data_IF_024109449566
#
_entry.id   IF_024109449566
#
_cell.length_a   1.000
_cell.length_b   1.000
_cell.length_c   1.000
_cell.angle_alpha   90.00
_cell.angle_beta   90.00
_cell.angle_gamma   90.00
#
_symmetry.space_group_name_H-M   'P 1'
#
loop_
_entity.id
_entity.type
_entity.pdbx_description
1 polymer ?
#
# COMPACT_ATOMS: atom_id res chain seq x y z
N UNK A 1 12.38 -31.62 43.94
CA UNK A 1 11.74 -31.24 42.87
C UNK A 1 12.34 -30.41 41.63
N UNK A 2 12.16 -30.46 40.68
CA UNK A 2 13.16 -29.49 39.95
C UNK A 2 11.14 -29.05 39.25
N UNK A 3 11.56 -27.45 38.89
CA UNK A 3 10.24 -26.73 38.02
C UNK A 3 10.39 -27.34 36.46
N UNK A 4 9.38 -28.16 35.84
CA UNK A 4 9.39 -28.61 34.79
C UNK A 4 9.56 -27.27 33.97
N UNK A 5 10.48 -27.26 32.80
CA UNK A 5 11.49 -26.91 31.94
C UNK A 5 9.85 -26.06 31.24
N UNK A 6 9.42 -25.14 31.67
CA UNK A 6 8.44 -24.21 30.42
C UNK A 6 8.98 -24.04 29.14
N UNK A 7 8.50 -24.47 27.98
CA UNK A 7 8.81 -24.56 26.86
C UNK A 7 7.92 -22.98 26.25
N UNK A 8 8.93 -21.85 26.92
CA UNK A 8 8.76 -21.02 26.15
C UNK A 8 8.48 -20.64 24.85
N UNK A 9 7.56 -20.04 23.56
CA UNK A 9 7.38 -20.13 22.23
C UNK A 9 7.24 -18.29 22.25
N UNK A 10 8.46 -18.05 21.50
CA UNK A 10 8.22 -16.45 21.38
C UNK A 10 8.34 -16.57 20.09
N UNK A 11 7.00 -15.60 19.70
CA UNK A 11 7.06 -15.33 18.08
C UNK A 11 7.63 -13.97 17.92
N UNK A 12 8.25 -13.58 16.93
CA UNK A 12 8.41 -12.10 16.77
C UNK A 12 7.81 -11.85 15.48
N UNK A 13 7.66 -10.77 15.32
CA UNK A 13 7.15 -10.36 13.54
C UNK A 13 7.89 -9.42 13.18
N UNK A 14 8.04 -9.01 12.33
CA UNK A 14 9.38 -7.82 11.73
C UNK A 14 8.29 -6.35 11.67
N UNK A 15 8.44 -5.48 12.23
CA UNK A 15 7.97 -4.07 12.55
C UNK A 15 9.04 -3.08 12.12
N UNK A 16 8.85 -2.35 11.01
CA UNK A 16 9.61 -0.98 10.50
C UNK A 16 8.80 -0.08 11.25
N UNK A 17 9.50 0.95 12.80
CA UNK A 17 9.06 1.69 12.99
C UNK A 17 8.79 2.94 12.49
N UNK A 18 10.05 3.30 11.37
CA UNK A 18 9.78 4.54 10.71
C UNK A 18 9.14 4.14 9.17
N UNK A 19 8.10 5.24 8.90
CA UNK A 19 7.22 5.22 8.12
C UNK A 19 6.20 6.31 7.29
N UNK A 20 5.65 6.53 6.80
CA UNK A 20 4.77 7.79 6.22
C UNK A 20 3.88 7.88 7.26
N UNK A 21 4.02 9.05 7.60
CA UNK A 21 2.26 9.70 8.13
C UNK A 21 1.52 10.24 7.31
N UNK A 22 -0.10 9.76 7.39
CA UNK A 22 -1.37 9.63 7.09
C UNK A 22 -2.06 9.97 8.14
N UNK A 23 -3.22 10.95 7.33
CA UNK A 23 -4.31 11.15 8.71
C UNK A 23 -5.45 10.03 7.90
N UNK A 24 -5.91 9.36 9.07
CA UNK A 24 -6.85 8.54 8.51
C UNK A 24 -7.95 8.11 9.41
N UNK A 25 -9.26 8.03 9.51
CA UNK A 25 -10.52 8.03 9.56
C UNK A 25 -10.71 6.30 10.40
N UNK A 26 -10.65 5.83 11.66
CA UNK A 26 -10.36 4.69 12.15
C UNK A 26 -11.98 3.97 12.10
N UNK A 27 -12.34 2.69 11.38
CA UNK A 27 -13.53 2.43 10.90
C UNK A 27 -13.99 0.98 12.25
N UNK A 28 -13.06 0.51 12.29
CA UNK A 28 -13.23 -0.58 13.31
C UNK A 28 -11.11 -0.79 13.93
N UNK A 29 -11.19 -1.55 15.01
CA UNK A 29 -10.06 -2.09 15.51
C UNK A 29 -10.43 -3.27 16.55
N UNK A 30 -10.01 -4.16 15.65
CA UNK A 30 -10.60 -5.89 16.39
C UNK A 30 -9.12 -6.54 16.72
N UNK A 31 -9.17 -7.71 17.43
CA UNK A 31 -7.91 -8.82 18.23
C UNK A 31 -7.95 -9.39 16.76
N UNK A 32 -6.69 -9.77 16.78
CA UNK A 32 -6.44 -10.85 15.10
C UNK A 32 -6.82 -12.31 15.88
N UNK A 33 -5.70 -13.17 16.29
CA UNK A 33 -5.88 -13.92 16.78
C UNK A 33 -5.56 -14.58 17.94
N UNK A 34 -4.94 -13.00 18.88
CA UNK A 34 -4.92 -12.81 20.46
C UNK A 34 -4.87 -11.37 20.32
N UNK A 35 -5.08 -10.98 21.89
CA UNK A 35 -5.62 -9.63 22.24
C UNK A 35 -4.51 -8.75 22.29
N UNK A 36 -3.07 -9.09 22.10
CA UNK A 36 -1.91 -8.68 21.68
C UNK A 36 -1.73 -7.82 19.96
N UNK A 37 -2.54 -8.44 19.48
CA UNK A 37 -2.21 -8.00 18.28
C UNK A 37 -3.40 -7.71 17.67
N UNK A 38 -3.57 -6.65 16.49
CA UNK A 38 -4.92 -6.68 16.16
C UNK A 38 -5.10 -5.72 14.64
N UNK A 39 -6.12 -5.87 13.54
CA UNK A 39 -6.46 -5.43 12.34
C UNK A 39 -6.96 -4.41 13.03
N UNK A 40 -6.77 -3.36 12.16
CA UNK A 40 -7.48 -1.73 12.20
C UNK A 40 -7.54 -1.37 10.98
N UNK A 41 -9.57 -1.22 10.81
CA UNK A 41 -9.96 -0.73 9.32
C UNK A 41 -9.90 0.88 9.49
N UNK A 42 -9.55 1.20 8.52
CA UNK A 42 -9.28 3.01 8.46
C UNK A 42 -9.83 3.22 6.85
N UNK A 43 -9.89 4.40 6.76
CA UNK A 43 -9.91 5.07 5.57
C UNK A 43 -9.46 6.71 5.97
N UNK A 44 -9.12 6.73 4.90
CA UNK A 44 -9.04 8.55 4.00
C UNK A 44 -9.32 8.90 2.30
N UNK A 45 -9.77 10.17 2.55
CA UNK A 45 -10.68 10.00 1.45
C UNK A 45 -11.61 9.26 0.82
N UNK A 46 -11.30 8.64 -0.40
CA UNK A 46 -12.41 7.71 -1.00
C UNK A 46 -11.73 6.45 -1.04
N UNK A 47 -10.83 6.24 -0.28
CA UNK A 47 -9.96 5.16 -0.27
C UNK A 47 -10.30 4.31 1.68
N UNK A 48 -10.55 2.86 1.50
CA UNK A 48 -10.80 2.41 2.73
C UNK A 48 -9.57 1.14 2.41
N UNK A 49 -9.28 0.69 3.63
CA UNK A 49 -8.01 -0.56 3.72
C UNK A 49 -7.54 -0.53 5.25
N UNK A 50 -7.11 -1.99 5.28
CA UNK A 50 -6.91 -2.31 7.02
C UNK A 50 -5.02 -2.52 7.21
N UNK A 51 -4.98 -2.59 8.35
CA UNK A 51 -3.33 -2.62 8.02
C UNK A 51 -3.35 -3.15 9.72
N UNK A 52 -2.46 -4.05 10.09
CA UNK A 52 -1.96 -4.72 11.57
C UNK A 52 -0.94 -3.85 11.86
N UNK A 53 -1.71 -3.28 13.35
CA UNK A 53 -0.72 -3.24 13.98
C UNK A 53 -0.11 -4.04 15.19
N UNK A 54 1.54 -3.75 14.95
CA UNK A 54 2.38 -4.48 15.92
C UNK A 54 2.48 -3.85 17.17
N UNK A 55 2.13 -2.84 17.69
CA UNK A 55 1.64 -2.15 19.06
C UNK A 55 0.66 -2.40 19.30
N UNK A 56 -0.09 -3.05 18.52
CA UNK A 56 -1.93 -3.70 19.15
C UNK A 56 -1.97 -3.38 20.84
N UNK A 57 -1.60 -4.29 21.37
CA UNK A 57 -1.54 -4.02 22.57
C UNK A 57 -1.52 -3.11 23.60
N UNK A 58 -0.44 -2.20 23.23
CA UNK A 58 -0.48 -0.52 23.14
C UNK A 58 -1.61 0.22 23.19
N UNK A 59 -1.59 0.18 21.84
CA UNK A 59 -2.59 1.31 21.22
C UNK A 59 -4.35 1.00 21.55
N UNK A 60 -4.46 -0.40 21.87
CA UNK A 60 -5.97 -0.99 21.37
C UNK A 60 -7.05 0.31 22.40
N UNK A 61 -6.59 0.54 23.55
CA UNK A 61 -7.29 1.53 24.28
C UNK A 61 -7.37 2.72 23.68
N UNK A 62 -6.97 3.61 22.69
CA UNK A 62 -6.48 4.77 22.33
C UNK A 62 -7.65 4.75 21.25
N UNK A 63 -7.60 3.79 20.22
CA UNK A 63 -8.29 3.19 19.10
C UNK A 63 -9.99 4.03 19.50
N UNK A 64 -10.18 5.16 18.97
CA UNK A 64 -11.74 5.85 19.06
C UNK A 64 -12.39 6.08 17.61
N UNK A 65 -13.56 4.59 17.66
CA UNK A 65 -14.32 4.86 15.91
C UNK A 65 -15.30 5.66 15.63
N UNK A 66 -14.58 6.55 14.09
CA UNK A 66 -14.94 6.91 14.00
C UNK A 66 -14.21 8.71 13.97
N UNK A 67 -12.99 8.84 14.36
CA UNK A 67 -12.08 9.56 14.66
C UNK A 67 -10.94 9.80 14.29
N UNK A 68 -10.41 10.71 13.27
CA UNK A 68 -9.54 10.89 12.68
C UNK A 68 -8.10 11.37 13.49
N UNK A 69 -6.93 10.21 12.96
CA UNK A 69 -5.85 10.83 13.86
C UNK A 69 -4.34 10.46 12.57
N UNK A 70 -3.16 11.07 12.99
CA UNK A 70 -2.06 10.42 12.20
C UNK A 70 -1.51 9.28 12.66
N UNK A 71 -1.46 8.03 11.45
CA UNK A 71 -0.75 6.99 11.58
C UNK A 71 0.63 7.12 10.42
N UNK A 72 1.52 6.29 11.34
CA UNK A 72 2.74 5.94 10.48
C UNK A 72 2.35 4.89 9.72
N UNK A 73 2.49 4.49 9.14
CA UNK A 73 2.08 3.71 7.73
C UNK A 73 3.41 2.99 7.21
N UNK A 74 3.34 2.00 7.29
CA UNK A 74 4.85 0.72 6.63
C UNK A 74 4.08 0.03 6.19
N UNK A 75 5.01 -0.54 5.06
CA UNK A 75 4.76 -2.05 4.50
C UNK A 75 6.13 -2.94 4.42
N UNK A 76 5.82 -4.06 4.35
CA UNK A 76 6.56 -5.60 4.17
C UNK A 76 6.37 -6.01 2.84
N UNK A 77 7.21 -5.68 1.76
CA UNK A 77 7.14 -6.52 0.74
C UNK A 77 7.30 -7.86 0.63
N UNK A 78 6.52 -8.46 0.07
CA UNK A 78 6.61 -9.65 -0.19
C UNK A 78 6.81 -10.39 -2.18
N UNK A 79 6.40 -9.32 -2.65
CA UNK A 79 7.28 -9.19 -4.22
C UNK A 79 7.15 -7.62 -4.21
N UNK A 80 8.45 -7.46 -4.75
CA UNK A 80 8.47 -5.72 -5.28
C UNK A 80 9.35 -5.93 -6.61
N UNK A 81 8.92 -5.25 -8.21
CA UNK A 81 9.16 -5.37 -9.49
C UNK A 81 8.96 -4.54 -9.87
N UNK A 82 9.70 -4.17 -11.08
CA UNK A 82 9.14 -3.29 -11.93
C UNK A 82 7.83 -3.32 -12.51
N UNK A 83 7.08 -2.71 -12.92
CA UNK A 83 5.92 -2.45 -13.69
C UNK A 83 5.85 -3.00 -15.15
N UNK A 84 5.49 -4.53 -15.48
CA UNK A 84 5.43 -5.16 -17.01
C UNK A 84 4.56 -4.34 -17.89
N UNK A 85 3.45 -3.76 -17.20
CA UNK A 85 2.19 -3.54 -17.95
C UNK A 85 2.35 -1.94 -17.74
N UNK A 86 2.46 -1.03 -18.85
CA UNK A 86 2.53 0.21 -19.14
C UNK A 86 1.26 0.92 -19.90
N UNK A 87 0.38 0.07 -20.03
CA UNK A 87 -0.91 1.05 -20.80
C UNK A 87 -1.96 -0.53 -20.70
N UNK A 88 -2.91 -0.16 -21.21
CA UNK A 88 -4.42 -0.44 -21.00
C UNK A 88 -4.96 -0.31 -22.41
N UNK A 89 -5.01 -1.36 -23.23
CA UNK A 89 -5.81 -0.76 -24.97
C UNK A 89 -7.58 -1.66 -24.38
N UNK A 90 -8.31 -0.80 -25.05
CA UNK A 90 -9.91 -0.75 -24.63
C UNK A 90 -10.27 -0.40 -25.82
N UNK A 91 -10.99 -1.72 -26.67
CA UNK A 91 -11.34 -1.92 -28.00
C UNK A 91 -12.97 -1.59 -27.95
N UNK A 92 -13.65 -1.17 -27.20
CA UNK A 92 -15.15 -1.39 -27.06
C UNK A 92 -15.42 -0.41 -25.46
N UNK A 93 -17.03 -0.38 -25.74
CA UNK A 93 -17.40 0.03 -24.55
C UNK A 93 -17.40 1.60 -24.16
N UNK A 94 -17.71 2.39 -23.33
CA UNK A 94 -18.23 3.78 -22.99
C UNK A 94 -17.09 4.61 -23.64
N UNK A 95 -15.72 4.20 -22.76
CA UNK A 95 -14.47 5.13 -23.15
C UNK A 95 -14.14 5.04 -24.79
N UNK A 96 -14.56 4.42 -25.67
CA UNK A 96 -14.06 4.11 -27.00
C UNK A 96 -15.31 5.16 -27.68
N UNK A 97 -16.29 5.15 -27.38
CA UNK A 97 -17.58 6.29 -27.65
C UNK A 97 -17.26 7.29 -27.39
N UNK A 98 -16.65 7.98 -26.21
CA UNK A 98 -16.32 9.22 -26.06
C UNK A 98 -15.02 9.51 -26.31
N UNK A 99 -14.24 8.68 -27.28
CA UNK A 99 -13.18 9.05 -27.71
C UNK A 99 -13.83 9.21 -29.00
N UNK A 100 -14.31 8.90 -29.79
CA UNK A 100 -15.10 8.83 -31.23
C UNK A 100 -15.67 10.19 -31.29
N UNK A 101 -16.42 10.45 -30.08
CA UNK A 101 -17.38 11.60 -29.83
C UNK A 101 -16.69 12.56 -29.84
N UNK A 102 -15.24 12.90 -28.77
CA UNK A 102 -14.12 13.79 -29.07
C UNK A 102 -13.78 13.92 -30.22
N UNK A 103 -13.53 13.35 -31.17
CA UNK A 103 -12.45 13.23 -32.57
C UNK A 103 -13.70 13.85 -33.73
N UNK A 104 -14.68 14.10 -33.21
CA UNK A 104 -16.13 14.43 -34.45
C UNK A 104 -16.26 15.96 -33.98
N UNK A 105 -15.70 16.07 -32.55
CA UNK A 105 -16.28 17.66 -31.65
C UNK A 105 -14.76 18.21 -32.28
N UNK A 106 -13.31 17.51 -32.76
CA UNK A 106 -12.04 18.57 -32.90
C UNK A 106 -12.54 18.53 -34.39
N UNK A 107 -13.11 17.47 -35.51
CA UNK A 107 -13.19 17.39 -36.57
C UNK A 107 -14.71 16.80 -37.15
N UNK A 108 -16.06 17.42 -37.42
CA UNK A 108 -17.45 16.83 -37.65
C UNK A 108 -16.64 16.05 -39.11
N UNK A 109 -15.77 16.00 -39.79
CA UNK A 109 -15.22 15.04 -41.06
C UNK A 109 -14.79 13.89 -40.55
N UNK A 110 -14.17 13.56 -38.95
CA UNK A 110 -13.28 12.62 -38.26
C UNK A 110 -13.95 11.40 -38.94
N UNK A 111 -13.34 10.21 -39.58
CA UNK A 111 -13.42 8.76 -39.66
C UNK A 111 -13.17 8.31 -38.30
N UNK A 112 -14.78 8.29 -37.71
CA UNK A 112 -14.38 7.30 -36.15
C UNK A 112 -14.46 6.13 -36.23
N UNK A 113 -14.97 5.44 -37.52
CA UNK A 113 -14.33 3.98 -37.63
C UNK A 113 -12.85 3.43 -37.45
N UNK A 114 -12.19 4.02 -37.56
CA UNK A 114 -10.75 4.10 -37.77
C UNK A 114 -10.15 4.09 -36.29
N UNK A 115 -11.37 4.36 -35.20
CA UNK A 115 -10.65 4.91 -33.94
C UNK A 115 -11.74 3.43 -33.27
N UNK A 116 -10.44 2.08 -33.57
CA UNK A 116 -10.94 0.66 -32.58
C UNK A 116 -10.81 0.34 -31.58
N UNK A 117 -9.54 1.58 -30.84
CA UNK A 117 -8.95 1.07 -29.73
C UNK A 117 -8.94 2.15 -29.10
N UNK A 118 -9.20 2.52 -27.80
CA UNK A 118 -8.10 3.61 -26.72
C UNK A 118 -7.27 2.96 -25.95
N UNK A 119 -6.18 3.92 -25.72
CA UNK A 119 -4.94 3.09 -25.15
C UNK A 119 -4.52 4.41 -24.15
N UNK A 120 -4.87 3.35 -22.44
CA UNK A 120 -4.99 4.16 -21.27
C UNK A 120 -3.47 4.35 -20.92
N UNK A 121 -3.13 5.12 -20.97
CA UNK A 121 -1.52 5.12 -19.88
C UNK A 121 -1.38 4.72 -18.31
N UNK A 122 -0.89 3.63 -17.73
CA UNK A 122 -0.62 3.55 -16.50
C UNK A 122 0.64 4.57 -15.80
N UNK A 123 1.22 5.24 -16.79
CA UNK A 123 2.77 6.11 -15.79
C UNK A 123 2.55 6.39 -14.30
N UNK A 124 0.98 6.74 -14.44
CA UNK A 124 0.95 7.46 -12.84
C UNK A 124 -0.31 6.80 -12.43
N UNK A 125 -0.39 5.52 -12.90
CA UNK A 125 -1.70 4.83 -12.25
C UNK A 125 -1.27 4.58 -11.06
N UNK A 126 -2.09 4.50 -9.65
CA UNK A 126 -1.53 3.68 -8.35
C UNK A 126 -3.37 2.92 -7.90
N UNK A 127 -2.66 2.15 -7.27
CA UNK A 127 -4.11 1.17 -6.67
C UNK A 127 -3.36 -0.10 -5.86
N UNK A 128 -4.33 -0.03 -4.63
CA UNK A 128 -3.97 -1.08 -3.71
C UNK A 128 -5.04 -2.09 -3.31
N UNK A 129 -4.84 -3.09 -3.90
CA UNK A 129 -6.41 -4.17 -3.89
C UNK A 129 -6.06 -4.99 -3.08
N UNK A 130 -7.22 -5.54 -2.11
CA UNK A 130 -6.78 -6.57 -1.28
C UNK A 130 -6.20 -7.89 -1.62
N UNK A 131 -5.59 -8.61 -1.19
CA UNK A 131 -4.52 -9.72 -1.17
C UNK A 131 -5.00 -11.37 -0.11
N UNK A 132 -5.03 -11.69 0.00
CA UNK A 132 -5.39 -13.04 0.44
C UNK A 132 -5.70 -12.71 2.49
N UNK A 133 -4.88 -11.89 3.38
CA UNK A 133 -5.09 -11.71 3.99
C UNK A 133 -5.63 -9.90 4.24
N UNK A 134 -6.38 -9.78 5.35
CA UNK A 134 -6.83 -8.58 5.86
C UNK A 134 -6.52 -7.38 5.61
N UNK A 135 -5.01 -7.22 6.14
CA UNK A 135 -4.24 -6.36 5.97
C UNK A 135 -2.72 -6.91 4.72
N UNK A 136 -2.98 -7.76 3.62
CA UNK A 136 -2.00 -7.58 2.39
C UNK A 136 -2.51 -7.08 1.16
N UNK A 137 -1.89 -6.70 0.28
CA UNK A 137 -2.48 -6.45 -0.70
C UNK A 137 -1.69 -6.22 -1.68
N UNK A 138 -1.65 -6.57 -2.90
CA UNK A 138 -1.32 -5.99 -4.15
C UNK A 138 -0.95 -4.70 -4.62
N UNK A 139 0.02 -4.57 -4.73
CA UNK A 139 0.42 -2.72 -5.21
C UNK A 139 0.39 -2.82 -6.56
N UNK A 140 0.40 -1.21 -6.89
CA UNK A 140 1.01 -0.50 -8.11
C UNK A 140 0.88 0.56 -7.30
N UNK A 141 2.35 1.54 -7.31
CA UNK A 141 2.16 2.37 -6.99
C UNK A 141 3.63 3.29 -7.50
N UNK A 142 3.74 5.14 -6.90
CA UNK A 142 5.19 5.23 -7.64
C UNK A 142 5.55 5.96 -6.51
N UNK A 143 7.15 5.42 -6.73
CA UNK A 143 7.68 5.79 -5.63
C UNK A 143 9.06 7.38 -5.79
N UNK A 144 8.61 8.02 -4.62
CA UNK A 144 9.12 9.49 -4.45
C UNK A 144 10.17 9.32 -3.81
N UNK A 145 10.80 8.17 -2.95
CA UNK A 145 11.76 8.51 -2.09
C UNK A 145 12.43 6.84 -1.99
N UNK A 146 13.61 6.97 -2.50
CA UNK A 146 14.43 5.39 -2.29
C UNK A 146 15.58 5.53 -1.57
N UNK A 147 15.91 4.42 -0.47
CA UNK A 147 16.81 4.46 0.33
C UNK A 147 17.55 3.05 0.77
N UNK A 148 18.52 2.82 0.31
CA UNK A 148 19.42 1.12 0.84
C UNK A 148 19.78 1.57 1.85
N UNK A 149 19.36 0.87 3.33
CA UNK A 149 19.59 0.85 4.04
C UNK A 149 19.69 -1.12 4.62
N UNK A 150 21.01 -1.25 5.73
CA UNK A 150 21.38 -2.77 5.70
C UNK A 150 21.22 -2.92 7.29
N UNK A 151 20.10 -3.62 7.82
CA UNK A 151 20.12 -4.66 8.78
C UNK A 151 20.91 -5.67 9.41
N UNK A 152 21.47 -6.11 10.37
CA UNK A 152 22.23 -7.29 10.71
C UNK A 152 22.67 -7.77 9.60
N UNK A 153 23.53 -7.19 8.49
CA UNK A 153 24.33 -7.71 7.67
C UNK A 153 23.58 -7.89 6.12
N UNK A 154 21.90 -7.78 6.16
CA UNK A 154 20.88 -7.69 5.09
C UNK A 154 20.74 -6.63 4.37
N UNK A 155 21.09 -6.53 3.37
CA UNK A 155 20.14 -5.54 2.52
C UNK A 155 18.71 -4.86 2.39
N UNK A 156 18.19 -3.78 2.47
CA UNK A 156 16.81 -3.57 2.23
C UNK A 156 16.90 -2.40 1.73
N UNK A 157 15.88 -2.34 0.99
CA UNK A 157 15.55 -0.81 0.41
C UNK A 157 13.99 -0.73 0.82
N UNK A 158 14.49 0.64 1.07
CA UNK A 158 13.29 1.80 2.16
C UNK A 158 12.90 2.28 1.06
N UNK A 159 11.47 2.56 0.39
CA UNK A 159 10.90 2.91 -0.88
C UNK A 159 9.79 4.17 0.39
N UNK A 160 9.20 4.78 -0.29
CA UNK A 160 8.41 6.06 0.42
C UNK A 160 7.70 5.99 -1.08
N UNK A 161 6.59 5.21 -0.91
CA UNK A 161 6.16 5.12 -2.50
C UNK A 161 4.19 5.87 -2.29
N UNK A 162 3.59 6.34 -3.05
CA UNK A 162 2.16 6.50 -3.19
C UNK A 162 1.39 5.21 -3.61
N UNK A 163 0.84 5.09 -2.87
CA UNK A 163 -0.29 3.51 -3.02
C UNK A 163 -1.67 3.89 -3.63
N UNK A 164 -2.17 5.34 -3.62
CA UNK A 164 -3.51 5.54 -3.63
C UNK A 164 -3.77 6.94 -3.62
N UNK A 165 -4.19 7.82 -4.49
CA UNK A 165 -4.81 8.86 -4.62
C UNK A 165 -6.56 9.21 -4.31
N UNK A 166 -6.94 9.09 -2.98
CA UNK A 166 -8.10 8.92 -2.92
C UNK A 166 -8.50 10.30 -2.71
N UNK A 167 -8.29 11.33 -2.79
CA UNK A 167 -8.93 12.76 -3.27
C UNK A 167 -7.74 13.60 -3.58
N UNK A 168 -7.36 14.67 -2.45
CA UNK A 168 -6.96 15.96 -2.47
C UNK A 168 -5.09 15.51 -2.03
N UNK A 169 -5.12 14.45 -1.34
CA UNK A 169 -3.59 13.46 -0.31
C UNK A 169 -3.97 12.40 -0.73
N UNK A 170 -2.51 12.12 -1.57
CA UNK A 170 -2.39 10.73 -1.58
C UNK A 170 -2.24 9.85 -0.14
N UNK A 171 -2.04 8.76 -0.23
CA UNK A 171 -1.91 7.49 0.76
C UNK A 171 -0.75 7.06 0.39
N UNK A 172 0.24 7.44 1.12
CA UNK A 172 1.60 6.84 1.23
C UNK A 172 2.60 6.03 2.48
N UNK A 173 3.24 4.90 1.68
CA UNK A 173 3.54 4.24 2.81
C UNK A 173 5.06 4.07 2.45
N UNK A 174 5.87 3.90 3.47
CA UNK A 174 7.62 3.58 3.49
C UNK A 174 7.24 2.15 3.74
N UNK A 175 7.63 1.62 2.27
CA UNK A 175 7.20 -0.37 1.73
C UNK A 175 8.99 -0.45 2.06
N UNK A 176 9.26 -1.47 2.29
CA UNK A 176 10.68 -1.84 3.05
C UNK A 176 10.79 -3.33 2.13
N UNK A 177 11.68 -3.60 1.36
CA UNK A 177 11.97 -4.28 0.21
C UNK A 177 13.30 -4.90 0.73
N UNK A 178 13.52 -6.40 1.17
CA UNK A 178 14.40 -7.12 1.06
C UNK A 178 15.32 -7.36 -0.63
N UNK A 179 16.47 -6.99 -0.14
CA UNK A 179 17.38 -6.97 -1.67
C UNK A 179 17.22 -8.84 -1.83
N UNK A 180 16.52 -10.06 -1.03
CA UNK A 180 16.36 -11.30 -1.32
C UNK A 180 15.20 -11.39 -2.52
N UNK A 181 14.42 -10.48 -2.22
CA UNK A 181 12.79 -10.51 -2.95
C UNK A 181 12.81 -9.75 -4.66
N UNK A 182 13.90 -9.14 -4.53
CA UNK A 182 14.24 -7.82 -5.21
C UNK A 182 14.53 -8.60 -7.03
N UNK A 183 15.61 -9.81 -6.80
CA UNK A 183 16.13 -10.50 -8.05
C UNK A 183 17.36 -9.51 -8.86
N UNK A 184 17.58 -8.88 -8.19
CA UNK A 184 18.73 -7.65 -8.68
C UNK A 184 18.03 -6.41 -9.58
N UNK A 185 16.62 -6.57 -9.13
CA UNK A 185 15.67 -5.03 -9.20
C UNK A 185 16.57 -4.29 -8.23
N UNK A 186 16.53 -3.12 -8.58
CA UNK A 186 16.66 -1.64 -7.64
C UNK A 186 15.64 -0.74 -8.36
N UNK A 187 15.07 -0.71 -7.27
CA UNK A 187 14.08 0.49 -7.04
C UNK A 187 14.37 1.97 -7.92
N UNK A 188 13.98 2.73 -8.28
CA UNK A 188 13.88 4.17 -8.64
C UNK A 188 12.76 4.95 -8.23
N UNK A 189 12.97 6.25 -8.25
CA UNK A 189 11.69 7.35 -8.16
C UNK A 189 11.25 7.82 -9.22
N UNK A 190 9.75 7.74 -9.08
CA UNK A 190 9.46 8.05 -10.55
C UNK A 190 8.58 7.02 -11.49
N UNK A 191 9.69 6.05 -11.38
CA UNK A 191 9.49 4.60 -12.42
C UNK A 191 8.28 3.76 -11.60
N UNK A 192 6.80 3.46 -11.89
CA UNK A 192 6.15 2.58 -11.19
C UNK A 192 6.77 1.04 -11.09
N UNK A 193 6.48 0.74 -9.79
CA UNK A 193 6.93 -0.35 -9.06
C UNK A 193 5.30 -1.25 -8.46
N UNK A 194 5.19 -2.60 -8.82
CA UNK A 194 4.27 -3.25 -8.61
C UNK A 194 4.51 -4.49 -7.87
N UNK A 195 3.63 -5.03 -6.93
CA UNK A 195 3.98 -6.47 -6.02
C UNK A 195 3.17 -6.56 -5.03
N UNK A 196 3.62 -7.54 -4.37
CA UNK A 196 2.36 -7.94 -2.98
C UNK A 196 2.98 -7.32 -1.92
N UNK A 197 2.54 -7.23 -0.80
CA UNK A 197 2.56 -5.97 0.40
C UNK A 197 1.99 -6.64 1.31
N UNK A 198 2.00 -6.82 2.98
CA UNK A 198 1.64 -6.20 4.17
C UNK A 198 1.92 -5.12 4.59
N UNK A 199 0.76 -4.55 4.72
CA UNK A 199 0.43 -3.24 5.16
C UNK A 199 0.34 -3.17 7.10
N UNK A 200 1.12 -2.43 7.48
CA UNK A 200 1.30 -2.17 8.91
C UNK A 200 1.02 -0.69 9.45
N UNK A 201 0.71 -0.44 10.59
CA UNK A 201 0.09 1.30 10.98
C UNK A 201 0.31 1.04 12.13
N UNK A 202 0.21 2.16 13.30
CA UNK A 202 0.60 2.71 14.44
C UNK A 202 0.17 3.93 14.50
N UNK A 203 -0.54 4.22 15.30
CA UNK A 203 -0.34 6.33 15.72
C UNK A 203 0.74 6.89 15.78
N UNK A 204 0.58 8.05 15.36
CA UNK A 204 1.94 8.47 15.25
C UNK A 204 2.41 9.29 16.02
N UNK A 205 1.80 9.51 17.37
CA UNK A 205 1.80 10.26 18.91
C UNK A 205 1.71 8.71 19.36
N UNK A 206 3.23 8.52 20.24
CA UNK A 206 2.98 7.31 21.38
C UNK A 206 1.67 7.24 22.16
N UNK A 207 1.01 6.48 22.10
CA UNK A 207 -0.11 5.95 23.06
C UNK A 207 0.38 6.49 24.59
N UNK A 208 0.28 7.85 25.29
CA UNK A 208 0.61 8.23 26.53
C UNK A 208 0.09 7.21 27.23
N UNK A 209 1.13 5.98 28.02
CA UNK A 209 0.62 5.25 29.16
C UNK A 209 -0.01 6.27 30.56
#
# INVERSE_FOLDING_TARGET
MSEPKSNIVFTAYPFPHDGCVNSLTIKSAEDWVNPNEGIVDASTGSAEFSFFDPLYFLNKSSYKIGYTTDFIVTALSYVFRACEQHEIKVDGGPLLEIERANALKEDPNADVNKITTVSLSLEHACWLMPADAKSDYQFRGIPERVERIEVNGQGFYKVTIVLARPEETDFRAAVYASEAILDGYIPKVGEPAEGVLWLQGRPSEDAIA
#
